data_IF_601965911313
#
_entry.id   IF_601965911313
#
_cell.length_a   1.000
_cell.length_b   1.000
_cell.length_c   1.000
_cell.angle_alpha   90.00
_cell.angle_beta   90.00
_cell.angle_gamma   90.00
#
_symmetry.space_group_name_H-M   'P 1'
#
loop_
_entity.id
_entity.type
_entity.pdbx_description
1 polymer ?
#
# COMPACT_ATOMS: atom_id res chain seq x y z
N UNK A 1 -5.09 -8.16 -10.17
CA UNK A 1 -5.02 -6.51 -11.18
C UNK A 1 -6.61 -6.04 -10.84
N UNK A 2 -8.04 -6.75 -10.46
CA UNK A 2 -9.34 -5.60 -10.60
C UNK A 2 -9.16 -5.35 -9.15
N UNK A 3 -8.59 -6.23 -7.88
CA UNK A 3 -8.90 -5.33 -6.26
C UNK A 3 -7.94 -3.77 -6.54
N UNK A 4 -6.69 -3.96 -7.13
CA UNK A 4 -5.90 -2.72 -6.94
C UNK A 4 -6.79 -1.65 -8.07
N UNK A 5 -7.46 -1.71 -8.94
CA UNK A 5 -8.12 -1.07 -10.07
C UNK A 5 -9.15 -0.64 -9.20
N UNK A 6 -10.22 -1.52 -8.73
CA UNK A 6 -11.45 -1.16 -7.53
C UNK A 6 -10.97 -0.16 -6.42
N UNK A 7 -9.73 -0.77 -5.99
CA UNK A 7 -9.63 0.62 -4.87
C UNK A 7 -8.52 1.61 -5.22
N UNK A 8 -8.19 2.04 -6.21
CA UNK A 8 -7.82 3.66 -6.89
C UNK A 8 -9.11 4.22 -7.28
N UNK A 9 -10.37 3.55 -7.69
CA UNK A 9 -11.49 4.35 -8.38
C UNK A 9 -12.29 4.53 -7.31
N UNK A 10 -12.30 3.22 -6.11
CA UNK A 10 -12.38 3.98 -4.84
C UNK A 10 -12.29 4.94 -3.94
N UNK A 11 -10.73 5.04 -3.95
CA UNK A 11 -9.95 6.29 -3.56
C UNK A 11 -10.21 7.30 -4.29
N UNK A 12 -10.53 7.32 -5.44
CA UNK A 12 -10.98 8.41 -6.43
C UNK A 12 -12.36 9.13 -5.97
N UNK A 13 -13.31 8.08 -5.88
CA UNK A 13 -14.45 8.71 -5.28
C UNK A 13 -14.58 9.11 -3.87
N UNK A 14 -13.91 8.71 -3.00
CA UNK A 14 -12.91 9.52 -2.00
C UNK A 14 -12.99 10.84 -1.77
N UNK A 15 -12.08 11.41 -2.46
CA UNK A 15 -11.40 12.36 -3.09
C UNK A 15 -12.34 13.71 -3.83
N UNK A 16 -13.14 12.94 -4.54
CA UNK A 16 -14.52 13.67 -5.51
C UNK A 16 -15.76 14.09 -4.32
N UNK A 17 -16.25 13.11 -3.14
CA UNK A 17 -17.25 13.22 -3.01
C UNK A 17 -16.81 13.89 -1.49
N UNK A 18 -15.41 13.30 -0.39
CA UNK A 18 -15.27 13.79 0.68
C UNK A 18 -13.95 14.95 1.11
N UNK A 19 -13.26 15.20 0.47
CA UNK A 19 -12.23 15.79 0.48
C UNK A 19 -12.43 17.52 1.32
N UNK A 20 -11.97 17.42 2.37
CA UNK A 20 -11.50 18.69 2.85
C UNK A 20 -10.16 19.73 2.06
N UNK A 21 -10.71 20.88 2.55
CA UNK A 21 -9.75 21.96 1.98
C UNK A 21 -8.29 21.60 2.56
N UNK A 22 -7.93 21.22 3.46
CA UNK A 22 -6.87 20.62 4.01
C UNK A 22 -5.96 18.80 3.98
N UNK A 23 -6.98 18.54 2.85
CA UNK A 23 -6.67 17.38 2.06
C UNK A 23 -6.96 15.91 3.01
N UNK A 24 -7.81 16.29 4.33
CA UNK A 24 -8.20 15.12 5.08
C UNK A 24 -9.81 14.96 4.19
N UNK A 25 -10.60 14.15 5.32
CA UNK A 25 -12.21 13.75 4.75
C UNK A 25 -12.62 13.85 5.54
N UNK A 26 -13.80 14.65 5.05
CA UNK A 26 -15.24 14.38 5.98
C UNK A 26 -15.80 13.04 6.25
N UNK A 27 -16.65 12.69 7.33
CA UNK A 27 -17.46 11.80 7.15
C UNK A 27 -18.39 11.16 6.80
N UNK A 28 -19.34 12.71 5.63
CA UNK A 28 -20.53 12.49 5.07
C UNK A 28 -19.76 13.18 3.55
N UNK A 29 -20.67 12.43 2.51
CA UNK A 29 -20.61 12.90 1.11
C UNK A 29 -21.15 14.44 1.20
N UNK A 30 -20.31 14.99 0.01
CA UNK A 30 -20.91 16.36 -0.68
C UNK A 30 -22.01 16.85 -1.37
N UNK A 31 -22.54 14.91 -1.58
CA UNK A 31 -24.25 15.27 -2.45
C UNK A 31 -24.75 14.47 -1.64
N UNK A 32 -24.75 13.99 -0.34
CA UNK A 32 -25.76 13.43 0.54
C UNK A 32 -26.82 15.01 1.25
N UNK A 33 -27.21 14.80 2.33
CA UNK A 33 -28.04 14.96 3.10
C UNK A 33 -27.19 16.73 3.48
N UNK A 34 -27.84 17.43 3.29
CA UNK A 34 -27.65 19.04 3.53
C UNK A 34 -27.01 19.29 5.15
N UNK A 35 -25.90 18.92 5.76
CA UNK A 35 -25.39 19.00 7.14
C UNK A 35 -25.00 20.44 7.31
N UNK A 36 -25.46 20.79 8.89
CA UNK A 36 -24.86 22.63 8.83
C UNK A 36 -23.31 21.84 9.82
N UNK A 37 -22.69 21.19 9.80
CA UNK A 37 -21.48 20.98 10.06
C UNK A 37 -21.16 19.62 9.34
N UNK A 38 -20.20 19.28 8.62
CA UNK A 38 -19.81 18.20 7.89
C UNK A 38 -17.98 17.77 9.06
N UNK A 39 -18.18 16.85 9.43
CA UNK A 39 -17.33 16.42 10.71
C UNK A 39 -16.44 15.91 9.62
N UNK A 40 -14.95 16.50 10.62
CA UNK A 40 -13.99 15.49 9.90
C UNK A 40 -12.91 15.01 11.66
N UNK A 41 -13.15 13.35 11.45
CA UNK A 41 -12.59 12.91 12.62
C UNK A 41 -11.07 11.65 12.08
N UNK A 42 -9.87 12.27 13.14
CA UNK A 42 -8.99 11.01 12.99
C UNK A 42 -9.37 9.60 14.47
N UNK A 43 -10.39 9.95 15.00
CA UNK A 43 -11.02 8.82 16.20
C UNK A 43 -10.82 7.52 15.54
N UNK A 44 -10.30 6.61 15.94
CA UNK A 44 -10.42 4.95 15.53
C UNK A 44 -11.02 4.20 16.75
N UNK A 45 -12.18 4.44 16.59
CA UNK A 45 -12.95 3.86 18.08
C UNK A 45 -13.79 2.27 17.34
N UNK A 46 -14.66 1.76 17.66
CA UNK A 46 -15.36 0.35 16.72
C UNK A 46 -14.09 -0.09 15.47
N UNK A 47 -14.79 0.95 14.37
CA UNK A 47 -14.48 0.95 13.34
C UNK A 47 -13.21 1.93 13.29
N UNK A 48 -12.19 2.19 12.35
CA UNK A 48 -11.32 2.92 11.73
C UNK A 48 -11.62 4.02 11.00
N UNK A 49 -11.26 5.43 11.12
CA UNK A 49 -12.18 6.60 10.67
C UNK A 49 -11.71 6.71 9.05
N UNK A 50 -12.85 6.79 8.80
CA UNK A 50 -12.33 7.59 7.28
C UNK A 50 -10.77 8.19 6.72
N UNK A 51 -10.41 8.81 7.60
CA UNK A 51 -8.74 9.35 7.65
C UNK A 51 -7.81 8.44 7.42
N UNK A 52 -7.94 7.78 8.93
CA UNK A 52 -7.42 6.63 8.70
C UNK A 52 -6.98 5.21 7.81
N UNK A 53 -8.19 5.11 6.88
CA UNK A 53 -8.47 4.48 6.15
C UNK A 53 -7.91 4.71 5.05
N UNK A 54 -8.10 5.81 4.47
CA UNK A 54 -7.55 6.57 3.32
C UNK A 54 -6.05 6.71 3.20
N UNK A 55 -5.70 7.06 4.72
CA UNK A 55 -3.94 7.49 4.85
C UNK A 55 -3.34 6.34 4.46
N UNK A 56 -3.64 4.53 4.78
CA UNK A 56 -3.43 3.38 4.36
C UNK A 56 -3.69 2.73 3.02
N UNK A 57 -4.22 3.15 2.70
CA UNK A 57 -4.87 3.12 1.23
C UNK A 57 -3.92 3.75 0.42
N UNK A 58 -3.50 5.05 0.53
CA UNK A 58 -2.69 6.03 -0.26
C UNK A 58 -1.25 5.33 -0.31
N UNK A 59 -0.92 5.08 1.11
CA UNK A 59 0.07 4.65 1.04
C UNK A 59 0.41 3.37 0.38
N UNK A 60 -0.63 2.18 0.41
CA UNK A 60 -0.20 1.13 -0.29
C UNK A 60 -0.43 1.31 -1.51
N UNK A 61 -1.52 2.09 -2.30
CA UNK A 61 -1.63 2.57 -3.90
C UNK A 61 -0.61 3.34 -4.53
N UNK A 62 0.29 3.88 -3.36
CA UNK A 62 1.07 4.51 -3.87
C UNK A 62 2.51 3.79 -4.74
N UNK A 63 2.69 2.58 -3.56
CA UNK A 63 3.50 1.48 -3.75
C UNK A 63 2.90 0.48 -5.37
N UNK A 64 1.88 0.00 -5.18
CA UNK A 64 1.67 -0.61 -6.59
C UNK A 64 1.66 0.01 -7.69
N UNK A 65 0.88 1.30 -7.70
CA UNK A 65 1.28 1.97 -9.38
C UNK A 65 2.21 2.78 -8.92
N UNK A 66 2.97 3.00 -8.21
CA UNK A 66 3.92 3.57 -8.64
C UNK A 66 4.06 5.10 -8.85
N UNK A 67 3.10 5.93 -7.89
CA UNK A 67 2.11 7.20 -8.07
C UNK A 67 2.82 8.10 -6.83
N UNK A 68 3.90 8.63 -6.77
CA UNK A 68 4.80 9.52 -5.55
C UNK A 68 3.33 10.48 -4.92
N UNK A 69 2.53 10.98 -5.98
CA UNK A 69 1.46 12.07 -5.43
C UNK A 69 0.17 11.24 -4.39
N UNK A 70 -0.09 10.38 -4.70
CA UNK A 70 -0.71 9.12 -2.92
C UNK A 70 -0.10 9.38 -2.11
N UNK A 71 1.52 8.79 -1.86
CA UNK A 71 2.30 8.98 -0.79
C UNK A 71 2.21 10.66 -0.33
N UNK A 72 2.05 11.59 -0.96
CA UNK A 72 1.75 12.91 -0.54
C UNK A 72 0.53 13.05 0.24
N UNK A 73 -0.64 12.70 -0.48
CA UNK A 73 -1.82 12.49 0.15
C UNK A 73 -2.04 11.91 1.73
N UNK A 74 -1.24 10.83 1.59
CA UNK A 74 -0.86 10.15 3.20
C UNK A 74 -0.23 11.08 3.85
N UNK A 75 0.50 11.82 3.45
CA UNK A 75 1.42 12.71 4.63
C UNK A 75 0.54 14.11 4.82
N UNK A 76 -0.27 14.75 3.75
CA UNK A 76 -1.14 15.88 4.24
C UNK A 76 -2.45 14.83 5.61
N UNK A 77 -2.96 13.78 5.39
CA UNK A 77 -3.09 13.35 6.17
C UNK A 77 -2.63 13.12 7.94
N UNK A 78 -1.90 12.60 8.07
CA UNK A 78 -0.82 12.67 9.26
C UNK A 78 -0.56 14.12 9.65
N UNK A 79 0.10 14.97 8.80
CA UNK A 79 0.22 16.46 9.43
C UNK A 79 -1.25 16.88 9.80
N UNK A 80 -2.11 17.16 9.46
CA UNK A 80 -3.33 17.47 9.93
C UNK A 80 -3.83 17.19 11.01
N UNK A 81 -3.44 15.93 11.57
CA UNK A 81 -4.07 15.05 12.39
C UNK A 81 -2.54 15.25 13.34
N UNK A 82 -1.62 15.85 13.38
CA UNK A 82 -0.31 15.78 13.95
C UNK A 82 -0.45 16.10 15.71
N UNK A 83 -0.89 16.97 16.20
CA UNK A 83 -1.57 17.12 17.14
C UNK A 83 -2.34 16.30 18.07
N UNK A 84 -3.09 15.73 17.27
CA UNK A 84 -4.55 14.75 18.17
C UNK A 84 -3.27 13.32 18.34
N UNK A 85 -2.60 13.29 17.17
CA UNK A 85 -1.79 11.95 17.15
C UNK A 85 -0.83 12.14 18.57
N UNK A 86 -0.21 13.54 18.77
CA UNK A 86 0.85 13.40 19.97
C UNK A 86 0.05 13.57 21.36
N UNK A 87 -1.19 13.92 21.46
CA UNK A 87 -1.35 13.88 22.67
C UNK A 87 -2.51 12.82 22.63
N UNK A 88 -3.16 12.55 21.79
CA UNK A 88 -4.38 11.32 22.36
C UNK A 88 -3.93 9.98 21.04
N UNK A 89 -3.04 9.69 20.94
CA UNK A 89 -2.23 8.58 20.02
C UNK A 89 -3.01 7.34 20.12
N UNK A 90 -3.37 7.24 20.96
CA UNK A 90 -4.40 5.35 21.24
C UNK A 90 -5.83 6.02 20.81
N UNK A 91 -6.28 7.05 20.48
CA UNK A 91 -7.40 7.19 20.20
C UNK A 91 -7.56 6.79 18.27
N UNK A 92 -6.26 7.10 17.97
CA UNK A 92 -6.25 6.83 16.32
C UNK A 92 -5.38 5.67 15.94
N UNK A 93 -5.45 4.84 16.66
CA UNK A 93 -4.38 3.08 16.58
C UNK A 93 -4.11 3.11 15.28
N UNK A 94 -5.69 3.42 14.20
CA UNK A 94 -5.33 2.28 12.78
C UNK A 94 -4.50 4.04 12.12
N UNK A 95 -4.80 4.50 12.65
CA UNK A 95 -4.08 5.54 11.71
C UNK A 95 -2.28 5.70 12.51
N UNK A 96 -1.89 4.89 13.54
CA UNK A 96 -0.47 5.36 13.75
C UNK A 96 -0.28 3.81 12.99
N UNK A 97 -0.73 2.66 12.84
CA UNK A 97 -0.43 1.80 11.83
C UNK A 97 0.08 2.12 10.42
N UNK A 98 -0.93 3.28 10.27
CA UNK A 98 -0.28 3.73 8.93
C UNK A 98 0.82 4.95 8.79
N UNK A 99 1.41 5.78 9.97
CA UNK A 99 2.24 6.19 10.34
C UNK A 99 3.25 5.28 10.20
N UNK A 100 2.99 4.51 10.99
CA UNK A 100 4.36 3.52 10.87
C UNK A 100 4.30 3.06 9.53
N UNK A 101 3.75 2.72 8.91
CA UNK A 101 4.23 2.54 7.54
C UNK A 101 4.64 3.96 6.46
N UNK A 102 4.42 4.87 6.69
CA UNK A 102 4.81 5.88 6.58
C UNK A 102 6.53 6.22 6.80
N UNK A 103 6.80 6.20 8.09
CA UNK A 103 7.72 6.50 8.29
C UNK A 103 8.73 5.87 8.84
N UNK A 104 8.29 4.29 8.59
CA UNK A 104 9.22 2.95 8.26
C UNK A 104 9.54 2.56 6.95
N UNK A 105 9.07 3.50 5.91
CA UNK A 105 9.18 3.19 4.83
C UNK A 105 8.74 1.96 4.24
N UNK A 106 7.66 1.88 3.29
CA UNK A 106 6.68 0.63 2.63
C UNK A 106 8.08 -0.63 1.67
N UNK A 107 7.91 -1.70 2.45
CA UNK A 107 8.35 -2.44 1.75
C UNK A 107 7.91 -2.89 0.80
N UNK A 108 8.46 -2.76 -0.71
CA UNK A 108 7.58 -3.03 -1.71
C UNK A 108 8.76 -4.50 -2.89
N UNK A 109 7.72 -5.55 -2.63
CA UNK A 109 8.26 -7.02 -3.23
C UNK A 109 7.17 -6.66 -4.51
N UNK A 110 8.04 -7.03 -5.72
CA UNK A 110 7.61 -7.95 -6.90
C UNK A 110 8.28 -9.03 -7.00
N UNK A 111 7.39 -9.57 -7.09
CA UNK A 111 7.59 -11.75 -7.96
C UNK A 111 7.44 -12.06 -9.11
N UNK A 112 7.81 -12.64 -9.52
CA UNK A 112 7.68 -13.08 -11.11
C UNK A 112 8.25 -14.40 -10.83
N UNK A 113 7.45 -15.34 -11.44
CA UNK A 113 7.83 -16.82 -11.36
C UNK A 113 7.21 -17.47 -12.69
N UNK A 114 7.00 -19.24 -13.13
CA UNK A 114 6.86 -19.30 -14.19
C UNK A 114 5.63 -20.25 -13.46
N UNK A 115 4.61 -20.63 -14.58
CA UNK A 115 3.56 -21.65 -13.75
C UNK A 115 3.90 -22.97 -14.03
N UNK A 116 3.43 -23.60 -12.93
CA UNK A 116 3.91 -24.85 -11.97
C UNK A 116 5.32 -25.36 -12.02
N UNK A 117 5.88 -24.11 -11.57
CA UNK A 117 7.21 -24.44 -10.84
C UNK A 117 7.40 -24.60 -9.73
N UNK A 118 7.92 -25.49 -9.03
CA UNK A 118 7.86 -25.69 -7.16
C UNK A 118 8.64 -24.66 -6.65
N UNK A 119 9.62 -23.82 -7.38
CA UNK A 119 10.14 -22.72 -6.44
C UNK A 119 9.19 -21.40 -6.71
N UNK A 120 8.40 -21.49 -7.54
CA UNK A 120 7.70 -20.10 -7.53
C UNK A 120 6.29 -20.80 -6.50
N UNK A 121 5.74 -21.67 -6.63
CA UNK A 121 4.93 -21.90 -5.50
C UNK A 121 5.92 -21.94 -4.52
N UNK A 122 6.56 -22.42 -3.12
CA UNK A 122 7.33 -22.43 -2.68
C UNK A 122 7.27 -20.78 -2.27
N UNK A 123 7.53 -20.04 -3.10
CA UNK A 123 8.04 -18.28 -2.66
C UNK A 123 6.51 -17.91 -2.14
N UNK A 124 5.81 -18.52 -3.34
CA UNK A 124 4.53 -17.74 -2.44
C UNK A 124 3.92 -18.30 -1.38
N UNK A 125 3.92 -19.42 -1.24
CA UNK A 125 3.24 -20.14 0.15
C UNK A 125 3.72 -19.50 0.96
N UNK A 126 5.54 -19.04 0.98
CA UNK A 126 6.21 -18.76 1.92
C UNK A 126 6.04 -16.95 2.43
N UNK A 127 5.57 -16.71 1.33
CA UNK A 127 5.39 -14.93 1.89
C UNK A 127 3.69 -14.95 2.10
N UNK A 128 2.92 -16.01 1.64
CA UNK A 128 1.48 -16.22 1.89
C UNK A 128 1.13 -16.15 3.74
N UNK A 129 2.61 -17.24 4.11
CA UNK A 129 2.66 -17.60 5.57
C UNK A 129 3.22 -16.68 6.76
N UNK A 130 3.93 -15.90 5.84
CA UNK A 130 4.32 -14.86 6.77
C UNK A 130 3.45 -13.57 7.53
N UNK A 131 4.25 -12.89 8.18
CA UNK A 131 3.05 -11.79 9.24
C UNK A 131 4.63 -10.39 8.49
N UNK A 132 4.43 -9.35 7.60
CA UNK A 132 5.00 -8.12 7.11
C UNK A 132 4.18 -7.19 6.82
N UNK A 133 3.80 -6.31 8.13
CA UNK A 133 2.81 -5.37 8.08
C UNK A 133 3.05 -3.92 7.25
N UNK A 134 4.33 -4.02 7.18
CA UNK A 134 4.89 -2.82 6.32
C UNK A 134 5.18 -3.03 4.99
N UNK A 135 5.12 -4.26 4.25
CA UNK A 135 5.28 -4.24 3.14
C UNK A 135 3.71 -5.03 2.24
N UNK A 136 4.40 -4.21 0.89
CA UNK A 136 3.21 -5.09 -0.15
C UNK A 136 4.05 -5.86 -1.39
N UNK A 137 3.08 -6.78 -1.97
CA UNK A 137 3.35 -7.58 -2.63
C UNK A 137 2.66 -7.69 -3.61
N UNK A 138 3.28 -7.85 -5.04
CA UNK A 138 2.69 -8.21 -6.53
C UNK A 138 3.58 -9.17 -7.03
N UNK A 139 2.54 -10.00 -7.86
CA UNK A 139 3.08 -11.44 -8.38
C UNK A 139 2.72 -11.27 -9.62
N UNK A 140 3.02 -11.33 -10.65
CA UNK A 140 2.67 -11.76 -12.33
C UNK A 140 3.57 -13.22 -12.82
N UNK A 141 3.06 -14.34 -13.21
CA UNK A 141 3.82 -15.22 -13.91
C UNK A 141 3.98 -14.80 -15.17
N UNK A 142 5.48 -15.11 -15.57
CA UNK A 142 6.19 -15.04 -16.73
C UNK A 142 5.30 -14.23 -18.08
N UNK A 143 4.61 -15.05 -18.42
CA UNK A 143 3.83 -14.75 -19.79
C UNK A 143 2.63 -14.14 -19.53
N UNK A 144 2.64 -13.35 -18.25
CA UNK A 144 1.11 -12.39 -18.31
C UNK A 144 2.05 -10.52 -17.80
N UNK A 145 3.09 -10.67 -17.44
CA UNK A 145 3.39 -9.59 -16.62
C UNK A 145 3.54 -8.28 -17.70
N UNK A 146 3.54 -8.20 -19.06
CA UNK A 146 2.96 -7.01 -19.80
C UNK A 146 2.16 -6.80 -19.35
N UNK A 147 0.77 -7.40 -19.72
CA UNK A 147 -0.15 -7.47 -19.35
C UNK A 147 -0.82 -7.13 -17.83
N UNK A 148 -0.20 -7.52 -16.71
CA UNK A 148 -0.19 -7.17 -15.47
C UNK A 148 0.65 -6.20 -14.82
N UNK A 149 1.83 -5.81 -15.43
CA UNK A 149 2.66 -4.50 -15.49
C UNK A 149 2.03 -3.30 -15.76
N UNK A 150 0.94 -3.53 -16.54
CA UNK A 150 0.24 -2.11 -16.83
C UNK A 150 -0.75 -1.57 -16.11
N UNK A 151 -1.43 -2.35 -15.41
CA UNK A 151 -2.19 -2.21 -14.20
C UNK A 151 -1.76 -1.81 -12.89
N UNK A 152 -0.39 -2.91 -12.71
CA UNK A 152 0.32 -2.66 -11.33
C UNK A 152 1.82 -2.25 -11.81
N UNK A 153 2.06 -0.88 -11.97
CA UNK A 153 3.06 -0.83 -12.00
C UNK A 153 4.63 -1.21 -11.45
N UNK A 154 4.16 -1.70 -10.17
CA UNK A 154 5.39 -2.25 -9.48
C UNK A 154 5.64 -3.86 -10.05
N UNK A 155 5.55 -4.36 -11.02
CA UNK A 155 5.45 -5.48 -11.83
C UNK A 155 6.20 -4.90 -13.05
N UNK A 156 6.11 -3.64 -13.34
CA UNK A 156 6.70 -3.31 -14.68
C UNK A 156 8.00 -3.37 -15.01
N UNK A 157 7.97 -4.09 -16.12
CA UNK A 157 9.42 -4.43 -16.60
C UNK A 157 10.28 -5.54 -15.65
N UNK A 158 9.59 -6.05 -15.15
CA UNK A 158 10.21 -7.44 -14.37
C UNK A 158 10.16 -8.64 -14.94
N UNK A 159 11.49 -9.48 -14.94
CA UNK A 159 11.95 -10.41 -15.38
C UNK A 159 11.90 -11.73 -14.65
N UNK A 160 12.32 -12.75 -15.18
CA UNK A 160 12.98 -13.64 -14.67
C UNK A 160 14.72 -13.69 -14.74
N UNK A 161 15.46 -14.07 -13.61
CA UNK A 161 16.65 -13.96 -13.49
C UNK A 161 17.18 -15.28 -13.31
N UNK A 162 17.94 -15.64 -14.62
CA UNK A 162 18.64 -16.60 -15.20
C UNK A 162 17.20 -17.88 -14.82
N UNK A 163 16.36 -17.46 -15.30
CA UNK A 163 15.34 -18.27 -15.81
C UNK A 163 14.54 -18.72 -14.76
N UNK A 164 14.93 -18.22 -13.46
CA UNK A 164 14.38 -18.88 -12.32
C UNK A 164 13.15 -17.50 -11.97
N UNK A 165 12.21 -18.32 -10.64
CA UNK A 165 11.68 -17.22 -9.91
C UNK A 165 12.39 -16.26 -9.48
N UNK A 166 11.96 -14.57 -9.20
CA UNK A 166 12.66 -13.97 -8.93
C UNK A 166 12.00 -12.99 -8.12
N UNK A 167 12.43 -12.49 -7.00
CA UNK A 167 11.66 -11.65 -6.20
C UNK A 167 12.87 -10.41 -6.17
N UNK A 168 12.17 -9.16 -6.52
CA UNK A 168 12.57 -7.58 -6.55
C UNK A 168 12.04 -7.30 -5.17
N UNK A 169 12.76 -6.59 -4.66
CA UNK A 169 13.06 -5.76 -3.16
C UNK A 169 13.26 -3.94 -2.93
N UNK A 170 12.43 -3.29 -3.18
CA UNK A 170 12.57 -2.05 -3.23
C UNK A 170 11.90 -1.93 -1.12
N UNK A 171 12.61 -0.09 -1.35
CA UNK A 171 12.00 0.59 -0.54
C UNK A 171 12.61 1.99 -0.65
N UNK A 172 11.51 3.00 -0.41
CA UNK A 172 11.67 3.91 -0.84
C UNK A 172 12.55 4.67 -2.23
N UNK A 173 11.82 3.78 -3.38
CA UNK A 173 12.25 4.34 -4.40
C UNK A 173 13.70 3.33 -4.87
N UNK A 174 14.61 2.74 -3.97
CA UNK A 174 15.52 2.37 -4.31
C UNK A 174 15.61 0.90 -4.04
N UNK A 175 15.79 0.04 -5.04
CA UNK A 175 15.99 -1.38 -5.58
C UNK A 175 17.07 -2.15 -5.40
N UNK A 176 16.49 -2.98 -4.77
CA UNK A 176 18.07 -3.48 -4.23
C UNK A 176 18.27 -4.85 -5.21
N UNK A 177 19.51 -5.81 -5.62
CA UNK A 177 19.61 -7.16 -6.69
C UNK A 177 18.62 -7.55 -6.39
N UNK A 178 17.94 -8.05 -7.51
CA UNK A 178 17.49 -8.93 -7.45
C UNK A 178 17.14 -10.66 -6.73
N UNK A 179 17.09 -11.33 -6.08
CA UNK A 179 17.20 -12.72 -5.52
C UNK A 179 16.32 -14.25 -6.22
N UNK A 180 16.56 -14.93 -6.37
CA UNK A 180 15.96 -16.16 -6.73
C UNK A 180 15.72 -17.13 -5.70
N UNK A 181 15.97 -16.42 -4.34
CA UNK A 181 15.55 -18.12 -3.63
C UNK A 181 14.74 -17.24 -2.09
N UNK A 182 13.91 -18.45 -1.49
CA UNK A 182 13.35 -17.59 -0.41
C UNK A 182 14.07 -17.40 0.72
N UNK A 183 15.33 -18.11 1.17
CA UNK A 183 16.27 -17.65 2.25
C UNK A 183 16.29 -16.44 2.18
N UNK A 184 17.30 -15.90 0.56
CA UNK A 184 17.43 -14.72 0.88
C UNK A 184 16.45 -13.45 0.63
N UNK A 185 15.36 -13.77 0.15
CA UNK A 185 13.85 -12.95 0.22
C UNK A 185 13.46 -12.69 1.99
N UNK A 186 13.76 -13.82 2.23
CA UNK A 186 13.12 -13.65 4.09
C UNK A 186 14.16 -12.42 4.52
N UNK A 187 15.69 -13.03 4.09
CA UNK A 187 16.60 -11.62 5.05
C UNK A 187 16.31 -10.26 5.15
N UNK A 188 16.04 -9.97 3.45
CA UNK A 188 15.30 -8.76 3.05
C UNK A 188 14.35 -7.78 3.65
N UNK A 189 13.37 -9.16 3.81
CA UNK A 189 12.27 -8.61 4.45
C UNK A 189 12.54 -8.49 5.89
N UNK A 190 13.30 -9.03 6.57
CA UNK A 190 13.50 -9.21 8.55
C UNK A 190 14.64 -8.11 8.34
N UNK A 191 14.66 -7.04 7.33
CA UNK A 191 15.45 -6.22 7.94
C UNK A 191 15.03 -4.77 7.86
N UNK A 192 15.76 -3.85 9.76
CA UNK A 192 14.17 -3.20 9.90
C UNK A 192 15.09 -1.84 9.02
#
# INVERSE_FOLDING_TARGET
SHYIETARDLMQRVEDKFCNENGTFHETASDGEELLVRQVSGYDGVEPSGNSNAALAFLRLSAYLAEPKMFLKAEKIFLSFSDELMEFGLNSAFMLQALHLYLGGLKEVAVVGKRNDPATQKMLDTLRKGFYPIAVFAFAYEDEIENVGKRIPLLKDRKLVNGKVTAYFCRQGTCLTPVNSVEELLKLLSYE
#
